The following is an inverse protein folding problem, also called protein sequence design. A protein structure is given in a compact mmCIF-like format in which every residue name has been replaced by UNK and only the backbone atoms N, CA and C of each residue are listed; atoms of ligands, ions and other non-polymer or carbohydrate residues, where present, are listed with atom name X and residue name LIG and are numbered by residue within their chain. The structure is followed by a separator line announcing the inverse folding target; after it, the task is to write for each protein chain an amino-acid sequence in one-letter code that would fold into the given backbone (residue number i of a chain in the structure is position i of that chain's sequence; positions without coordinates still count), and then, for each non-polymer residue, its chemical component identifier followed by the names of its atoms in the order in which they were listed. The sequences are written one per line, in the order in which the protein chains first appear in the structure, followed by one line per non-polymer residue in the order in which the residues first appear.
data_IF_722110447648
#
_entry.id   IF_722110447648
#
_cell.length_a   1.000
_cell.length_b   1.000
_cell.length_c   1.000
_cell.angle_alpha   90.00
_cell.angle_beta   90.00
_cell.angle_gamma   90.00
#
_symmetry.space_group_name_H-M   'P 1'
#
loop_
_entity.id
_entity.type
_entity.pdbx_description
1 polymer ?
#
# COMPACT_ATOMS: atom_id res chain seq x y z
N UNK A 1 15.75 43.18 -16.46
CA UNK A 1 16.48 41.32 -16.01
C UNK A 1 16.69 41.26 -14.80
N UNK A 2 17.28 42.57 -13.35
CA UNK A 2 16.90 41.76 -12.26
C UNK A 2 15.96 41.53 -11.26
N UNK A 3 14.76 42.38 -11.77
CA UNK A 3 13.75 42.56 -10.97
C UNK A 3 12.89 41.44 -11.17
N UNK A 4 12.43 41.03 -12.99
CA UNK A 4 11.78 39.76 -13.69
C UNK A 4 11.93 38.45 -12.87
N UNK A 5 13.79 38.20 -12.75
CA UNK A 5 14.20 36.99 -12.40
C UNK A 5 13.88 36.91 -10.92
N UNK A 6 13.94 38.10 -9.93
CA UNK A 6 13.21 38.01 -8.57
C UNK A 6 11.81 37.35 -8.33
N UNK A 7 11.11 38.13 -9.63
CA UNK A 7 9.17 38.34 -9.60
C UNK A 7 8.97 36.42 -10.11
N UNK A 8 9.86 35.92 -10.76
CA UNK A 8 10.03 34.55 -11.39
C UNK A 8 10.34 33.44 -10.16
N UNK A 9 11.49 33.99 -9.38
CA UNK A 9 12.06 33.09 -8.35
C UNK A 9 10.47 33.25 -6.94
N UNK A 10 10.02 34.24 -6.99
CA UNK A 10 8.70 34.33 -5.95
C UNK A 10 7.77 33.76 -6.52
N UNK A 11 7.23 33.46 -7.56
CA UNK A 11 6.43 33.07 -8.62
C UNK A 11 6.66 31.22 -8.01
N UNK A 12 7.39 31.00 -8.73
CA UNK A 12 8.17 29.56 -8.69
C UNK A 12 8.14 29.02 -6.91
N UNK A 13 8.55 29.54 -6.04
CA UNK A 13 8.11 29.48 -4.27
C UNK A 13 7.15 29.45 -4.28
N UNK A 14 6.41 30.53 -4.69
CA UNK A 14 4.46 30.47 -4.34
C UNK A 14 4.14 29.44 -4.84
N UNK A 15 4.60 28.90 -6.34
CA UNK A 15 4.08 27.61 -6.75
C UNK A 15 4.47 26.10 -5.95
N UNK A 16 5.62 25.82 -5.88
CA UNK A 16 6.21 25.38 -5.04
C UNK A 16 5.14 25.08 -3.54
N UNK A 17 5.14 25.99 -3.03
CA UNK A 17 4.73 26.10 -1.47
C UNK A 17 3.21 25.74 -1.31
N UNK A 18 2.28 25.90 -2.67
CA UNK A 18 1.26 25.12 -3.00
C UNK A 18 1.45 23.91 -4.20
N UNK A 19 2.12 23.07 -4.36
CA UNK A 19 2.43 22.59 -4.88
C UNK A 19 1.84 21.53 -3.58
N UNK A 20 0.82 20.93 -3.50
CA UNK A 20 -0.19 19.96 -2.98
C UNK A 20 1.01 18.94 -2.18
N UNK A 21 0.79 18.59 -0.64
CA UNK A 21 0.90 17.36 -0.47
C UNK A 21 1.20 15.70 -1.37
N UNK A 22 1.73 14.86 -1.20
CA UNK A 22 1.66 13.58 -2.38
C UNK A 22 0.60 13.14 -2.25
N UNK A 23 -0.62 12.36 -3.13
CA UNK A 23 -1.88 11.97 -2.75
C UNK A 23 -1.60 10.53 -3.45
N UNK A 24 -2.26 9.95 -2.88
CA UNK A 24 -2.12 8.21 -2.61
C UNK A 24 -3.56 7.56 -3.06
N UNK A 25 -4.19 7.08 -4.36
CA UNK A 25 -4.99 5.86 -4.48
C UNK A 25 -4.58 4.69 -3.85
N UNK A 26 -5.43 4.04 -3.26
CA UNK A 26 -5.03 2.38 -2.64
C UNK A 26 -6.42 2.28 -2.41
N UNK A 27 -6.57 1.19 -3.75
CA UNK A 27 -7.75 -0.29 -4.05
C UNK A 27 -7.37 -1.23 -3.22
N UNK A 28 -8.03 -1.72 -2.54
CA UNK A 28 -8.12 -2.91 -1.67
C UNK A 28 -8.99 -4.13 -2.88
N UNK A 29 -8.20 -5.85 -2.35
CA UNK A 29 -9.31 -6.63 -3.09
C UNK A 29 -10.28 -7.04 -2.02
N UNK A 30 -9.89 -6.87 -0.57
CA UNK A 30 -11.17 -7.34 0.35
C UNK A 30 -11.38 -5.65 0.87
N UNK A 31 -12.70 -6.14 1.42
CA UNK A 31 -14.18 -5.08 1.69
C UNK A 31 -13.74 -4.68 3.25
N UNK A 32 -12.81 -5.81 4.04
CA UNK A 32 -12.46 -5.61 5.45
C UNK A 32 -11.73 -5.24 6.00
N UNK A 33 -10.73 -6.31 6.10
CA UNK A 33 -9.50 -6.28 6.83
C UNK A 33 -8.55 -5.31 6.07
N UNK A 34 -8.26 -5.08 4.98
CA UNK A 34 -7.01 -4.28 4.44
C UNK A 34 -7.78 -2.79 4.38
N UNK A 35 -9.36 -3.00 3.98
CA UNK A 35 -9.37 -1.41 4.05
C UNK A 35 -9.26 -0.69 5.64
N UNK A 36 -9.46 -1.16 6.61
CA UNK A 36 -9.43 -1.44 7.97
C UNK A 36 -7.98 -0.94 8.66
N UNK A 37 -7.25 -2.07 8.03
CA UNK A 37 -6.27 -1.56 8.71
C UNK A 37 -5.27 -0.45 7.45
N UNK A 38 -5.54 -0.36 6.49
CA UNK A 38 -4.77 0.68 5.72
C UNK A 38 -5.71 2.29 6.37
N UNK A 39 -6.81 2.13 6.65
CA UNK A 39 -7.73 3.46 7.12
C UNK A 39 -6.87 4.29 8.46
N UNK A 40 -6.13 3.22 9.42
CA UNK A 40 -5.54 3.42 9.96
C UNK A 40 -3.93 4.00 10.04
N UNK A 41 -3.62 3.47 9.15
CA UNK A 41 -2.18 3.23 8.67
C UNK A 41 -1.86 4.83 8.26
N UNK A 42 -2.15 5.47 7.74
CA UNK A 42 -2.06 6.70 6.93
C UNK A 42 -1.88 7.85 8.35
N UNK A 43 -2.77 7.87 8.95
CA UNK A 43 -2.87 8.78 10.49
C UNK A 43 -1.56 8.77 11.10
N UNK A 44 -1.14 7.24 11.68
CA UNK A 44 -0.19 6.63 12.11
C UNK A 44 1.39 6.91 11.69
N UNK A 45 1.16 7.32 10.19
CA UNK A 45 2.73 7.74 10.15
C UNK A 45 2.50 9.33 9.38
N UNK A 46 1.42 9.75 10.14
CA UNK A 46 1.17 11.57 9.82
C UNK A 46 0.90 12.09 8.81
N UNK A 47 0.77 11.26 7.88
CA UNK A 47 -0.27 11.58 6.24
C UNK A 47 -1.44 12.11 6.63
N UNK A 48 -1.97 13.22 5.82
CA UNK A 48 -2.85 13.61 6.30
C UNK A 48 -4.26 12.88 5.27
N UNK A 49 -5.30 12.70 5.86
CA UNK A 49 -6.57 11.84 5.40
C UNK A 49 -6.46 12.15 4.37
N UNK A 50 -7.22 13.22 4.07
CA UNK A 50 -7.24 13.73 2.56
C UNK A 50 -6.07 13.88 1.61
N UNK A 51 -5.04 13.13 1.58
CA UNK A 51 -3.95 12.52 0.84
C UNK A 51 -3.86 10.87 0.27
N UNK A 52 -4.66 10.09 1.53
CA UNK A 52 -4.06 8.48 1.38
C UNK A 52 -5.93 8.08 1.06
N UNK A 53 -6.37 7.94 -0.26
CA UNK A 53 -7.97 7.35 -0.78
C UNK A 53 -7.75 6.21 -1.02
N UNK A 54 -8.25 5.23 0.52
CA UNK A 54 -8.45 3.88 0.22
C UNK A 54 -9.96 3.60 -0.32
N UNK A 55 -9.76 2.56 -1.29
CA UNK A 55 -11.21 2.57 -1.85
C UNK A 55 -11.15 0.67 -1.86
N UNK A 56 -12.42 0.13 -1.76
CA UNK A 56 -12.30 -1.31 -2.14
C UNK A 56 -12.45 -1.35 -3.55
N UNK A 57 -12.25 -2.26 -3.89
CA UNK A 57 -12.31 -2.86 -5.76
C UNK A 57 -13.57 -3.11 -5.81
N UNK A 58 -14.20 -3.41 -7.37
CA UNK A 58 -15.51 -3.36 -7.79
C UNK A 58 -15.92 -4.73 -7.39
N UNK A 59 -17.02 -5.23 -7.52
CA UNK A 59 -17.21 -6.97 -7.30
C UNK A 59 -16.82 -8.00 -7.67
N UNK A 60 -15.68 -8.03 -9.25
CA UNK A 60 -14.57 -8.65 -9.85
C UNK A 60 -13.17 -8.69 -8.83
N UNK A 61 -13.03 -9.50 -8.00
CA UNK A 61 -12.20 -10.66 -6.95
C UNK A 61 -10.79 -10.52 -7.92
N UNK A 62 -10.91 -10.60 -9.10
CA UNK A 62 -9.44 -11.64 -9.81
C UNK A 62 -8.06 -9.75 -9.86
N UNK A 63 -7.03 -10.21 -10.03
CA UNK A 63 -6.10 -9.32 -9.79
C UNK A 63 -5.68 -8.81 -11.08
N UNK A 64 -6.64 -9.01 -12.36
CA UNK A 64 -6.31 -8.02 -13.62
C UNK A 64 -7.49 -7.00 -13.45
N UNK A 65 -8.56 -7.42 -12.83
CA UNK A 65 -10.04 -6.98 -13.18
C UNK A 65 -9.62 -5.67 -12.30
N UNK A 66 -8.89 -5.99 -10.32
CA UNK A 66 -8.66 -4.72 -9.87
C UNK A 66 -7.57 -4.06 -10.01
N UNK A 67 -6.97 -4.39 -10.89
CA UNK A 67 -5.85 -3.01 -11.53
C UNK A 67 -6.25 -1.95 -12.40
N UNK A 68 -7.60 -3.28 -13.49
CA UNK A 68 -8.20 -2.21 -14.49
C UNK A 68 -8.99 -1.20 -13.59
N UNK A 69 -9.77 -1.57 -12.24
CA UNK A 69 -10.19 -0.71 -12.01
C UNK A 69 -9.70 0.83 -11.16
N UNK A 70 -8.55 -0.07 -10.85
CA UNK A 70 -7.57 1.09 -9.78
C UNK A 70 -7.38 2.03 -11.09
N UNK A 71 -6.73 1.73 -12.76
CA UNK A 71 -6.82 2.26 -13.62
C UNK A 71 -7.76 3.20 -14.25
N UNK A 72 -9.42 2.85 -14.14
CA UNK A 72 -10.53 3.62 -14.34
C UNK A 72 -10.64 4.71 -13.48
N UNK A 73 -10.13 4.64 -11.88
CA UNK A 73 -10.10 5.47 -10.91
C UNK A 73 -9.26 6.55 -11.15
N UNK A 74 -8.34 5.80 -11.35
CA UNK A 74 -7.01 7.23 -11.38
C UNK A 74 -7.75 8.11 -13.08
N UNK A 75 -8.20 7.48 -14.12
CA UNK A 75 -8.45 8.16 -15.29
C UNK A 75 -9.69 9.07 -15.08
N UNK A 76 -10.61 8.75 -14.02
CA UNK A 76 -11.41 9.76 -13.56
C UNK A 76 -10.71 11.03 -12.70
N UNK A 77 -9.83 10.98 -11.84
CA UNK A 77 -9.37 11.86 -10.94
C UNK A 77 -7.51 11.69 -11.54
N UNK A 78 -7.26 12.53 -12.29
CA UNK A 78 -6.01 12.12 -12.95
C UNK A 78 -4.65 12.90 -11.86
N UNK A 79 -4.93 12.89 -10.82
CA UNK A 79 -4.33 13.66 -9.89
C UNK A 79 -3.23 12.91 -8.68
N UNK A 80 -3.36 11.76 -8.98
CA UNK A 80 -2.98 11.04 -7.62
C UNK A 80 -1.54 10.83 -8.32
N UNK A 81 -0.49 11.01 -7.65
CA UNK A 81 1.09 10.63 -7.81
C UNK A 81 1.05 9.26 -7.28
N UNK A 82 0.44 8.57 -6.75
CA UNK A 82 1.04 7.01 -6.44
C UNK A 82 -0.49 6.76 -6.44
N UNK A 83 -0.51 5.38 -7.07
CA UNK A 83 -1.70 4.33 -6.91
C UNK A 83 -1.15 2.76 -6.71
N UNK A 84 -2.12 2.19 -5.57
CA UNK A 84 -1.41 0.91 -5.36
C UNK A 84 -3.02 0.06 -5.51
N UNK A 85 -2.20 -1.04 -5.32
CA UNK A 85 -3.64 -2.43 -5.31
C UNK A 85 -2.77 -3.13 -4.24
N UNK A 86 -3.91 -3.32 -3.63
CA UNK A 86 -3.45 -4.33 -2.17
C UNK A 86 -3.95 -5.65 -2.61
N UNK A 87 -3.65 -6.76 -2.53
CA UNK A 87 -3.75 -8.01 -3.14
C UNK A 87 -3.17 -9.35 -2.23
N UNK A 88 -4.09 -10.69 -2.23
CA UNK A 88 -3.66 -11.57 -1.72
C UNK A 88 -3.14 -12.26 -2.65
N UNK A 89 -1.31 -13.23 -2.64
CA UNK A 89 -1.10 -13.64 -3.68
C UNK A 89 -1.69 -15.01 -4.39
N UNK A 90 -2.51 -15.23 -3.70
CA UNK A 90 -3.01 -16.93 -4.38
C UNK A 90 -4.00 -16.14 -5.49
N UNK A 91 -4.03 -15.34 -5.68
CA UNK A 91 -5.08 -14.80 -6.95
C UNK A 91 -5.17 -15.06 -8.51
N UNK A 92 -6.03 -14.98 -8.75
CA UNK A 92 -5.85 -15.54 -10.45
C UNK A 92 -5.35 -14.40 -11.46
N UNK A 93 -4.72 -14.39 -12.31
CA UNK A 93 -4.31 -13.34 -13.11
C UNK A 93 -3.40 -12.85 -12.88
N UNK A 94 -2.48 -13.15 -11.72
CA UNK A 94 -1.11 -12.24 -11.46
C UNK A 94 -0.29 -11.82 -12.18
N UNK A 95 -0.13 -12.12 -12.83
CA UNK A 95 1.03 -12.05 -13.68
C UNK A 95 0.39 -11.18 -15.15
N UNK A 96 -0.92 -11.52 -15.70
CA UNK A 96 -1.36 -10.18 -16.50
C UNK A 96 -1.80 -9.13 -15.67
N UNK A 97 -1.85 -8.98 -14.28
CA UNK A 97 -1.97 -7.91 -13.79
C UNK A 97 -0.43 -7.30 -13.59
N UNK A 98 -0.04 -7.36 -13.27
CA UNK A 98 1.45 -7.23 -13.64
C UNK A 98 2.10 -6.31 -14.38
N UNK A 99 1.27 -7.18 -15.61
CA UNK A 99 2.12 -6.38 -17.17
C UNK A 99 1.04 -5.17 -17.46
N UNK A 100 -0.53 -5.84 -16.68
CA UNK A 100 -1.27 -4.00 -16.98
C UNK A 100 -0.72 -3.23 -16.05
N UNK A 101 -0.38 -3.46 -14.90
CA UNK A 101 0.00 -2.49 -13.65
C UNK A 101 1.14 -1.44 -14.36
N UNK A 102 2.05 -2.12 -14.95
CA UNK A 102 3.40 -1.20 -15.64
C UNK A 102 2.91 -0.76 -16.51
N UNK A 103 1.88 0.00 -17.18
CA UNK A 103 1.44 0.74 -18.18
C UNK A 103 1.51 1.69 -17.86
N UNK A 104 1.77 2.91 -17.92
CA UNK A 104 1.72 4.14 -17.72
C UNK A 104 0.45 5.17 -17.58
N UNK A 105 0.00 5.79 -17.16
CA UNK A 105 -1.13 6.83 -17.25
C UNK A 105 -0.66 8.05 -16.77
N UNK A 106 -1.11 9.19 -17.84
CA UNK A 106 -0.98 10.79 -17.90
C UNK A 106 -1.38 10.86 -16.93
N UNK A 107 -0.77 12.21 -16.57
CA UNK A 107 -1.48 12.88 -14.94
C UNK A 107 -1.44 13.81 -15.51
N UNK A 108 -3.18 14.61 -15.10
CA UNK A 108 -3.05 16.20 -15.35
C UNK A 108 -2.41 16.75 -15.24
N UNK A 109 -1.50 16.91 -14.32
CA UNK A 109 -0.33 18.50 -14.26
C UNK A 109 0.79 18.12 -15.05
N UNK A 110 0.97 16.53 -15.41
CA UNK A 110 2.14 15.66 -16.72
C UNK A 110 2.95 15.09 -15.57
N UNK A 111 3.47 14.52 -16.03
CA UNK A 111 4.17 12.98 -15.98
C UNK A 111 3.37 12.29 -15.90
N UNK A 112 3.87 10.95 -15.35
CA UNK A 112 3.31 9.44 -15.37
C UNK A 112 3.52 8.43 -14.25
N UNK A 113 2.54 7.87 -13.95
CA UNK A 113 2.34 6.77 -12.76
C UNK A 113 2.02 5.95 -13.52
N UNK A 114 2.19 4.75 -13.15
CA UNK A 114 1.61 3.21 -13.00
C UNK A 114 0.89 2.59 -11.69
N UNK A 115 0.03 1.59 -11.92
CA UNK A 115 -0.09 0.66 -10.22
C UNK A 115 1.07 0.26 -9.88
N UNK A 116 1.33 0.13 -8.69
CA UNK A 116 1.93 -0.37 -7.68
C UNK A 116 1.08 -1.38 -6.94
N UNK A 117 1.92 -2.99 -7.62
CA UNK A 117 0.84 -4.06 -7.03
C UNK A 117 1.52 -4.69 -5.37
N UNK A 118 0.98 -4.32 -4.56
CA UNK A 118 1.23 -4.94 -2.79
C UNK A 118 1.02 -6.48 -2.44
N UNK A 119 1.12 -7.20 -2.74
CA UNK A 119 0.70 -8.59 -2.81
C UNK A 119 1.75 -9.28 -1.83
N UNK A 120 1.07 -9.72 -0.88
CA UNK A 120 0.83 -10.65 0.41
C UNK A 120 0.47 -11.87 0.04
N UNK A 121 1.70 -12.79 0.42
CA UNK A 121 0.96 -14.16 0.08
C UNK A 121 1.46 -15.18 1.53
N UNK A 122 0.46 -16.27 1.94
CA UNK A 122 -0.69 -16.40 1.06
C UNK A 122 -1.99 -15.33 1.47
N UNK A 123 -2.08 -14.68 2.36
CA UNK A 123 -3.04 -13.83 2.61
C UNK A 123 -2.30 -12.64 2.94
N UNK A 124 -3.50 -11.33 3.56
CA UNK A 124 -3.42 -10.34 4.30
C UNK A 124 -2.73 -10.64 5.84
N UNK A 125 -3.39 -11.54 6.08
CA UNK A 125 -3.08 -12.01 7.34
C UNK A 125 -2.09 -12.49 7.74
N UNK A 126 -1.40 -13.05 7.15
CA UNK A 126 0.57 -13.19 6.75
C UNK A 126 1.16 -11.71 7.78
N UNK A 127 0.53 -10.61 6.87
CA UNK A 127 0.94 -9.01 7.09
C UNK A 127 0.65 -8.80 8.89
N UNK A 128 -0.51 -9.29 9.44
CA UNK A 128 -0.55 -8.74 10.70
C UNK A 128 0.18 -9.67 10.90
N UNK A 129 0.01 -11.08 11.05
CA UNK A 129 1.13 -11.95 11.95
C UNK A 129 2.88 -11.69 12.22
N UNK A 130 3.20 -10.65 11.36
CA UNK A 130 4.39 -10.13 11.07
C UNK A 130 4.49 -9.11 12.36
N UNK A 131 3.38 -8.24 12.49
CA UNK A 131 3.39 -7.50 13.81
C UNK A 131 3.87 -8.12 15.18
N UNK A 132 3.55 -9.58 15.62
CA UNK A 132 3.80 -10.12 16.53
C UNK A 132 5.06 -11.25 16.54
N UNK A 133 4.96 -12.03 15.41
CA UNK A 133 6.22 -13.36 15.01
C UNK A 133 6.93 -13.34 14.11
N UNK A 134 7.94 -13.27 14.05
CA UNK A 134 9.14 -14.17 12.15
C UNK A 134 8.76 -15.60 11.74
N UNK A 135 8.29 -15.82 10.94
CA UNK A 135 7.87 -16.57 10.55
C UNK A 135 8.26 -16.96 8.58
N UNK A 136 8.91 -17.70 8.32
CA UNK A 136 9.00 -18.18 6.97
C UNK A 136 8.80 -19.51 6.52
N UNK A 137 8.07 -20.10 7.53
CA UNK A 137 7.20 -21.58 7.29
C UNK A 137 6.21 -21.16 6.32
N UNK A 138 6.34 -21.89 5.00
CA UNK A 138 5.22 -22.72 4.21
C UNK A 138 3.83 -22.24 4.77
N UNK A 139 3.05 -21.22 4.35
CA UNK A 139 1.93 -21.22 5.38
C UNK A 139 0.14 -21.13 4.23
N UNK A 140 -0.56 -21.88 4.19
CA UNK A 140 -1.61 -21.67 3.66
C UNK A 140 -2.44 -20.51 4.36
N UNK A 141 -3.71 -19.81 3.78
CA UNK A 141 -4.10 -18.49 4.22
C UNK A 141 -5.09 -18.85 5.30
N UNK A 142 -5.79 -19.79 5.38
CA UNK A 142 -6.23 -20.61 6.66
C UNK A 142 -5.19 -20.72 7.89
N UNK A 143 -3.51 -20.93 7.95
CA UNK A 143 -2.58 -21.29 8.54
C UNK A 143 -2.61 -20.12 9.26
N UNK A 144 -2.58 -18.95 8.22
CA UNK A 144 -2.07 -17.77 8.95
C UNK A 144 -2.98 -17.30 9.62
N UNK A 145 -4.48 -17.46 9.05
CA UNK A 145 -5.24 -16.99 9.92
C UNK A 145 -5.08 -17.31 11.37
N UNK A 146 -5.07 -18.80 11.61
CA UNK A 146 -4.88 -19.68 12.58
C UNK A 146 -3.89 -19.26 13.48
N UNK A 147 -2.61 -19.18 12.63
CA UNK A 147 -1.53 -18.20 13.49
C UNK A 147 -1.63 -17.05 14.33
N UNK A 148 -2.58 -15.67 13.74
CA UNK A 148 -2.51 -14.65 14.15
C UNK A 148 -3.66 -14.71 15.20
N UNK A 149 -5.22 -15.36 15.26
CA UNK A 149 -5.82 -16.25 16.28
C UNK A 149 -4.61 -16.29 17.77
N UNK A 150 -3.59 -17.33 17.56
CA UNK A 150 -3.19 -16.86 18.54
C UNK A 150 -2.38 -15.71 19.58
N UNK A 151 -2.47 -14.76 18.87
CA UNK A 151 -1.77 -13.84 19.02
C UNK A 151 -3.18 -12.17 19.31
N UNK A 152 -3.87 -12.63 18.59
CA UNK A 152 -5.36 -11.68 18.62
C UNK A 152 -6.41 -12.65 19.06
N UNK A 153 -6.66 -13.05 20.01
CA UNK A 153 -7.69 -14.19 20.00
C UNK A 153 -9.13 -13.75 19.50
N UNK A 154 -9.63 -11.96 19.43
CA UNK A 154 -10.61 -11.65 19.24
C UNK A 154 -10.62 -11.35 17.76
N UNK A 155 -9.92 -12.00 16.70
CA UNK A 155 -9.37 -12.01 15.76
C UNK A 155 -10.45 -12.12 14.56
N UNK A 156 -11.27 -11.08 13.94
CA UNK A 156 -12.62 -11.49 13.32
C UNK A 156 -12.13 -10.94 12.08
N UNK A 157 -12.36 -11.36 10.43
CA UNK A 157 -12.69 -10.69 9.82
C UNK A 157 -13.59 -9.78 9.63
N UNK A 158 -13.03 -8.58 9.53
CA UNK A 158 -13.85 -6.80 9.62
C UNK A 158 -13.73 -6.39 10.55
N UNK A 159 -13.24 -6.81 11.54
CA UNK A 159 -12.88 -6.19 12.55
C UNK A 159 -12.10 -4.41 12.52
N UNK A 160 -12.78 -3.71 12.38
CA UNK A 160 -12.38 -1.84 12.15
C UNK A 160 -11.42 -1.40 13.39
N UNK A 161 -10.84 -1.99 14.07
CA UNK A 161 -10.02 -1.84 14.88
C UNK A 161 -8.47 -2.38 14.85
N UNK A 162 -8.61 -3.02 13.66
CA UNK A 162 -7.53 -4.45 13.38
C UNK A 162 -6.60 -3.44 13.31
N UNK A 163 -6.03 -2.37 13.01
CA UNK A 163 -4.95 -1.33 13.04
C UNK A 163 -4.62 -0.80 14.63
N UNK A 164 -5.28 -0.28 14.83
CA UNK A 164 -5.30 0.14 16.44
C UNK A 164 -4.89 -1.23 17.27
N UNK A 165 -5.03 -2.62 17.27
CA UNK A 165 -4.61 -3.62 17.68
C UNK A 165 -3.20 -4.03 17.31
N UNK A 166 -3.07 -3.92 15.79
CA UNK A 166 -1.62 -4.61 15.54
C UNK A 166 -0.55 -3.02 15.38
N UNK A 167 -0.83 -2.08 15.67
CA UNK A 167 0.20 -0.69 15.15
C UNK A 167 1.38 -0.73 15.89
N UNK A 168 0.87 -1.13 17.41
CA UNK A 168 2.21 -0.91 18.29
C UNK A 168 3.92 -1.59 17.41
N UNK A 169 3.07 -2.88 16.90
CA UNK A 169 3.85 -4.00 16.36
C UNK A 169 4.31 -3.53 14.43
N UNK A 170 4.17 -2.43 14.31
CA UNK A 170 4.52 -1.97 12.72
C UNK A 170 6.29 -2.06 12.10
N UNK A 171 6.80 -1.42 13.35
CA UNK A 171 8.52 -1.49 13.07
C UNK A 171 9.10 -2.84 13.01
N UNK A 172 8.21 -3.82 13.86
CA UNK A 172 8.22 -5.03 14.28
C UNK A 172 8.19 -6.19 12.46
N UNK A 173 6.99 -6.06 11.80
CA UNK A 173 6.37 -6.09 10.79
C UNK A 173 7.48 -5.81 9.81
N UNK A 174 7.59 -4.91 9.59
CA UNK A 174 8.54 -4.33 8.48
C UNK A 174 9.41 -5.07 8.62
N UNK A 175 10.50 -4.80 9.97
CA UNK A 175 11.36 -5.88 10.12
C UNK A 175 11.67 -7.57 9.78
N UNK A 176 10.46 -7.89 10.48
CA UNK A 176 9.80 -9.46 9.89
C UNK A 176 9.87 -9.49 8.17
N UNK A 177 9.27 -9.03 7.48
CA UNK A 177 9.15 -8.93 6.30
C UNK A 177 9.92 -8.85 5.29
N UNK A 178 11.48 -7.64 5.86
CA UNK A 178 12.62 -7.68 5.46
C UNK A 178 13.16 -9.10 5.69
N UNK A 179 13.03 -9.09 6.36
CA UNK A 179 13.85 -10.48 7.18
C UNK A 179 13.57 -11.68 5.71
N UNK A 180 12.11 -12.12 5.85
CA UNK A 180 11.44 -12.61 5.05
C UNK A 180 11.91 -12.55 3.81
N UNK A 181 11.61 -12.00 2.84
CA UNK A 181 12.28 -11.52 2.04
C UNK A 181 13.51 -11.96 1.69
N UNK A 182 14.82 -11.61 2.29
CA UNK A 182 16.07 -12.13 2.36
C UNK A 182 15.84 -13.72 2.73
N UNK A 183 15.65 -14.02 3.55
CA UNK A 183 15.41 -15.68 3.68
C UNK A 183 15.24 -16.33 2.81
N UNK A 184 13.80 -16.21 2.00
CA UNK A 184 13.07 -16.92 0.74
C UNK A 184 13.63 -16.80 -0.77
N UNK A 185 14.79 -15.65 -0.58
CA UNK A 185 15.65 -15.64 -1.60
C UNK A 185 16.37 -16.41 -1.28
N UNK A 186 17.09 -16.73 -0.26
CA UNK A 186 17.59 -17.67 -0.11
C UNK A 186 17.85 -19.45 -0.52
N UNK A 187 16.21 -20.07 -0.70
CA UNK A 187 15.80 -21.03 -0.62
C UNK A 187 14.89 -20.89 -1.85
N UNK A 188 14.91 -20.28 -2.70
CA UNK A 188 14.35 -19.95 -3.81
C UNK A 188 12.66 -20.40 -3.80
N UNK A 189 12.25 -20.10 -2.58
CA UNK A 189 10.76 -20.21 -2.29
C UNK A 189 10.16 -18.78 -2.94
N UNK A 190 8.71 -18.50 -3.02
CA UNK A 190 7.94 -17.66 -3.35
C UNK A 190 7.23 -17.10 -2.45
N UNK A 191 7.06 -17.89 -1.05
CA UNK A 191 5.80 -17.53 -0.62
C UNK A 191 6.44 -18.27 1.11
N UNK A 192 6.13 -18.04 2.46
CA UNK A 192 5.38 -16.43 2.18
C UNK A 192 6.02 -15.22 1.95
N UNK A 193 5.73 -14.44 1.55
CA UNK A 193 6.02 -12.93 1.77
C UNK A 193 4.74 -11.28 1.44
N UNK A 194 5.36 -10.31 1.84
CA UNK A 194 4.46 -9.64 1.73
C UNK A 194 5.29 -8.37 0.85
N UNK A 195 5.09 -7.37 0.20
CA UNK A 195 4.91 -6.10 -0.61
C UNK A 195 4.60 -4.99 0.28
N UNK A 196 4.52 -4.93 1.43
CA UNK A 196 3.11 -4.17 2.36
C UNK A 196 4.58 -2.86 2.89
N UNK A 197 5.95 -3.48 3.38
CA UNK A 197 6.58 -2.23 3.03
C UNK A 197 6.87 -1.42 2.49
N UNK A 198 6.78 -1.58 1.22
CA UNK A 198 6.79 -0.65 0.22
C UNK A 198 5.74 0.29 0.06
N UNK A 199 4.49 -0.33 0.56
CA UNK A 199 3.51 0.78 0.42
C UNK A 199 3.99 1.64 1.94
N UNK A 200 4.16 1.28 2.86
CA UNK A 200 4.63 1.43 4.18
C UNK A 200 5.92 3.36 3.99
N UNK A 201 6.73 3.00 3.40
CA UNK A 201 7.87 3.01 3.07
C UNK A 201 7.45 4.83 1.99
N UNK A 202 6.44 4.17 1.17
CA UNK A 202 5.96 5.78 0.12
C UNK A 202 5.19 6.55 1.07
N UNK A 203 4.43 6.03 2.13
CA UNK A 203 3.37 6.22 3.22
C UNK A 203 4.36 7.51 3.90
N UNK A 204 5.03 6.98 4.45
CA UNK A 204 6.33 7.70 5.17
C UNK A 204 6.65 8.99 4.45
N UNK A 205 6.72 8.83 3.09
CA UNK A 205 7.55 9.79 2.43
C UNK A 205 6.64 10.81 1.49
N UNK A 206 5.31 10.98 2.06
CA UNK A 206 4.17 11.49 1.87
C UNK A 206 3.94 12.26 3.21
N UNK A 207 4.68 11.72 4.22
CA UNK A 207 4.18 12.27 5.93
C UNK A 207 4.81 14.05 6.21
N UNK A 208 4.06 14.51 6.61
CA UNK A 208 4.32 16.28 6.69
C UNK A 208 5.40 16.33 7.69
N UNK A 209 5.43 14.93 9.07
CA UNK A 209 6.43 14.68 9.33
C UNK A 209 8.02 14.29 9.15
N UNK A 210 8.24 14.30 7.90
CA UNK A 210 9.60 14.08 7.39
C UNK A 210 10.40 16.26 7.00
N UNK A 211 11.12 16.79 7.97
CA UNK A 211 11.92 17.47 7.58
C UNK A 211 13.12 16.87 7.05
N UNK A 212 13.61 17.06 5.47
CA UNK A 212 15.11 17.12 5.33
C UNK A 212 15.85 17.17 6.60
#
# INVERSE_FOLDING_TARGET
HRQAARERARLDRWAASRAGLPTALIVCEGRCTEPYYLGGLPEHLGVNAANAHIQTGSYKTDALSLVRDARARFRSTPEYDHVFVVLDGDQAHLDEARREAGKGMAKAGGGRVTVELIVTSPCFEYWLLLHFEYTTRGLRSVEAVRALEAHLTDYEKGDREIFAKVSGGLAMAEANAAKGIRDIAATGAVSPRTDMPLLVAVLRTMSRRNPN
#
